data_IF_706480512132
#
_entry.id   IF_706480512132
#
_cell.length_a   1.000
_cell.length_b   1.000
_cell.length_c   1.000
_cell.angle_alpha   90.00
_cell.angle_beta   90.00
_cell.angle_gamma   90.00
#
_symmetry.space_group_name_H-M   'P 1'
#
loop_
_entity.id
_entity.type
_entity.pdbx_description
1 polymer ?
#
# COMPACT_ATOMS: atom_id res chain seq x y z
N UNK A 1 -13.34 57.26 -43.38
CA UNK A 1 -13.95 55.99 -42.77
C UNK A 1 -12.58 55.15 -43.08
N UNK A 2 -12.29 54.28 -41.69
CA UNK A 2 -11.21 53.17 -41.99
C UNK A 2 -9.49 53.52 -41.67
N UNK A 3 -9.46 53.01 -40.58
CA UNK A 3 -9.14 52.71 -39.32
C UNK A 3 -7.89 51.93 -38.98
N UNK A 4 -7.25 53.16 -38.03
CA UNK A 4 -5.92 52.47 -37.19
C UNK A 4 -5.98 51.42 -36.50
N UNK A 5 -5.21 50.34 -36.98
CA UNK A 5 -5.41 48.83 -36.04
C UNK A 5 -3.67 48.62 -35.49
N UNK A 6 -3.37 49.26 -34.18
CA UNK A 6 -2.43 49.06 -33.40
C UNK A 6 -3.00 47.66 -32.77
N UNK A 7 -2.10 46.33 -33.06
CA UNK A 7 -2.81 45.21 -32.28
C UNK A 7 -1.50 45.42 -31.45
N UNK A 8 -2.04 45.53 -29.98
CA UNK A 8 -1.12 45.35 -28.78
C UNK A 8 -1.46 43.75 -28.68
N UNK A 9 0.09 42.97 -28.67
CA UNK A 9 0.64 42.17 -27.91
C UNK A 9 0.20 41.90 -26.65
N UNK A 10 -0.78 41.50 -25.82
CA UNK A 10 -0.63 41.08 -24.71
C UNK A 10 -0.33 39.58 -25.17
N UNK A 11 1.26 39.12 -24.36
CA UNK A 11 1.10 37.84 -24.20
C UNK A 11 0.62 37.19 -23.51
N UNK A 12 0.08 36.38 -23.31
CA UNK A 12 -1.06 35.67 -21.87
C UNK A 12 0.40 34.88 -21.56
N UNK A 13 1.32 35.34 -20.44
CA UNK A 13 2.14 34.51 -19.70
C UNK A 13 0.70 33.78 -19.15
N UNK A 14 1.05 32.46 -19.76
CA UNK A 14 -0.04 31.15 -19.29
C UNK A 14 0.80 30.37 -17.81
N UNK A 15 0.42 31.01 -16.92
CA UNK A 15 0.44 30.54 -15.28
C UNK A 15 0.03 29.10 -15.56
N UNK A 16 0.69 28.16 -15.93
CA UNK A 16 0.80 27.09 -16.05
C UNK A 16 0.80 26.65 -13.99
N UNK A 17 -0.14 27.15 -13.47
CA UNK A 17 -0.61 26.82 -11.43
C UNK A 17 -0.78 25.38 -12.13
N UNK A 18 -0.05 24.26 -11.92
CA UNK A 18 -0.28 23.21 -11.81
C UNK A 18 -1.18 23.06 -10.88
N UNK A 19 -2.00 22.79 -10.92
CA UNK A 19 -3.46 22.19 -10.00
C UNK A 19 -3.15 21.15 -9.31
N UNK A 20 -2.19 21.33 -8.16
CA UNK A 20 -2.33 20.32 -7.31
C UNK A 20 -3.14 20.12 -6.45
N UNK A 21 -3.99 18.73 -6.67
CA UNK A 21 -5.35 18.69 -6.27
C UNK A 21 -5.95 18.98 -4.98
N UNK A 22 -6.84 19.71 -4.90
CA UNK A 22 -6.79 20.46 -3.48
C UNK A 22 -7.50 19.72 -2.09
N UNK A 23 -7.25 17.71 -2.91
CA UNK A 23 -8.45 16.86 -1.46
C UNK A 23 -8.20 16.87 -0.33
N UNK A 24 -6.59 17.42 0.18
CA UNK A 24 -6.20 17.22 1.26
C UNK A 24 -6.45 18.91 1.67
N UNK A 25 -7.61 19.71 2.06
CA UNK A 25 -7.58 20.49 2.39
C UNK A 25 -9.03 20.65 3.58
N UNK A 26 -9.29 19.59 3.64
CA UNK A 26 -9.52 19.00 4.66
C UNK A 26 -9.40 19.09 6.11
N UNK A 27 -7.59 18.49 5.63
CA UNK A 27 -6.66 18.19 7.00
C UNK A 27 -6.42 20.47 7.13
N UNK A 28 -6.37 20.97 8.21
CA UNK A 28 -5.66 22.22 8.54
C UNK A 28 -4.33 22.22 8.15
N UNK A 29 -3.65 23.09 7.87
CA UNK A 29 -1.96 23.20 7.60
C UNK A 29 -1.29 22.63 8.05
N UNK A 30 -2.05 23.07 9.71
CA UNK A 30 -1.15 22.36 11.30
C UNK A 30 -1.13 21.18 11.02
N UNK A 31 -2.49 20.09 10.70
CA UNK A 31 -2.22 18.56 11.00
C UNK A 31 -1.61 18.03 9.52
N UNK A 32 -1.12 18.58 8.41
CA UNK A 32 -0.60 18.74 7.32
C UNK A 32 0.71 18.56 7.26
N UNK A 33 0.86 19.88 7.95
CA UNK A 33 2.46 19.89 8.82
C UNK A 33 2.73 18.58 9.54
N UNK A 34 2.12 18.49 10.77
CA UNK A 34 2.59 17.37 11.65
C UNK A 34 2.71 15.86 10.73
N UNK A 35 1.62 15.46 9.44
CA UNK A 35 1.66 14.35 8.85
C UNK A 35 3.02 14.31 8.20
N UNK A 36 3.41 15.44 7.59
CA UNK A 36 4.33 15.61 6.57
C UNK A 36 5.89 15.52 7.60
N UNK A 37 5.53 15.78 8.61
CA UNK A 37 6.80 15.39 9.92
C UNK A 37 7.27 14.42 10.25
N UNK A 38 5.81 14.04 10.16
CA UNK A 38 5.53 12.11 10.94
C UNK A 38 6.39 11.30 9.89
N UNK A 39 5.90 11.39 8.88
CA UNK A 39 6.49 10.57 7.55
C UNK A 39 7.61 10.85 7.42
N UNK A 40 8.26 12.22 7.33
CA UNK A 40 9.45 12.17 7.51
C UNK A 40 10.54 11.96 8.47
N UNK A 41 10.36 11.80 9.58
CA UNK A 41 10.82 11.65 11.12
C UNK A 41 10.70 10.41 10.68
N UNK A 42 9.64 9.37 10.69
CA UNK A 42 9.72 8.13 10.21
C UNK A 42 10.70 7.67 8.95
N UNK A 43 11.50 7.98 8.31
CA UNK A 43 12.20 7.89 6.89
C UNK A 43 11.77 7.65 6.07
N UNK A 44 10.52 8.46 5.56
CA UNK A 44 9.65 7.94 4.36
C UNK A 44 9.23 9.01 3.73
N UNK A 45 10.07 10.10 4.03
CA UNK A 45 10.00 11.50 3.01
C UNK A 45 10.27 11.07 1.63
N UNK A 46 11.44 9.97 0.67
CA UNK A 46 11.34 9.63 -0.09
C UNK A 46 10.50 8.00 -0.72
N UNK A 47 9.20 8.25 0.06
CA UNK A 47 8.85 6.93 -0.81
C UNK A 47 7.41 7.25 -1.29
N UNK A 48 6.88 6.05 -1.89
CA UNK A 48 5.15 6.72 -2.39
C UNK A 48 4.53 7.15 -1.35
N UNK A 49 4.67 6.60 0.18
CA UNK A 49 4.20 7.04 1.37
C UNK A 49 3.72 8.65 1.50
N UNK A 50 4.69 9.36 0.89
CA UNK A 50 5.17 10.95 1.25
C UNK A 50 4.43 11.51 0.24
N UNK A 51 4.20 11.24 -1.35
CA UNK A 51 3.56 11.73 -2.77
C UNK A 51 2.24 10.97 -2.78
N UNK A 52 2.04 10.10 -2.07
CA UNK A 52 0.31 9.47 -2.34
C UNK A 52 -0.35 10.28 -0.90
N UNK A 53 0.63 10.64 -0.06
CA UNK A 53 -0.18 11.70 0.70
C UNK A 53 -0.16 13.22 0.05
N UNK A 54 1.19 13.63 -0.39
CA UNK A 54 0.94 14.94 -1.13
C UNK A 54 -0.16 14.98 -2.41
N UNK A 55 -0.20 13.83 -2.83
CA UNK A 55 -1.34 13.52 -4.18
C UNK A 55 -2.79 13.58 -3.44
N UNK A 56 -3.24 13.76 -1.95
CA UNK A 56 -4.45 13.33 -1.66
C UNK A 56 -5.07 12.12 -1.86
N UNK A 57 -4.30 10.77 -2.05
CA UNK A 57 -4.49 9.48 -2.26
C UNK A 57 -4.66 9.11 -0.48
N UNK A 58 -3.79 9.37 0.11
CA UNK A 58 -3.51 9.13 1.50
C UNK A 58 -4.26 10.16 2.63
N UNK A 59 -4.68 9.91 3.01
CA UNK A 59 -5.66 10.85 4.54
C UNK A 59 -5.75 10.82 5.55
N UNK A 60 -5.13 11.64 6.47
CA UNK A 60 -5.10 11.35 7.73
C UNK A 60 -6.43 11.42 8.31
N UNK A 61 -6.20 10.40 9.73
CA UNK A 61 -7.73 10.46 10.47
C UNK A 61 -7.39 11.65 11.62
N UNK A 62 -8.31 12.62 11.61
CA UNK A 62 -8.34 13.43 12.21
C UNK A 62 -8.76 13.33 13.47
N UNK A 63 -9.74 12.65 13.39
CA UNK A 63 -10.43 12.15 15.13
C UNK A 63 -9.36 12.30 16.26
N UNK A 64 -9.28 12.94 16.99
CA UNK A 64 -8.75 13.32 18.27
C UNK A 64 -7.37 12.98 17.99
N UNK A 65 -6.99 14.12 17.03
CA UNK A 65 -5.76 13.79 16.24
C UNK A 65 -4.38 14.26 17.36
N UNK A 66 -5.12 15.45 18.10
CA UNK A 66 -4.25 16.18 18.70
C UNK A 66 -3.84 15.55 20.25
N UNK A 67 -4.41 14.34 20.43
CA UNK A 67 -4.94 13.38 21.76
C UNK A 67 -3.86 12.12 21.62
N UNK A 68 -3.74 12.24 19.71
CA UNK A 68 -2.69 10.69 19.34
C UNK A 68 -1.40 11.36 19.30
N UNK A 69 -0.71 9.96 19.58
CA UNK A 69 1.04 9.65 19.88
C UNK A 69 0.95 9.00 17.94
N UNK A 70 0.21 9.09 17.46
CA UNK A 70 0.62 8.62 16.64
C UNK A 70 -0.65 9.24 14.89
N UNK A 71 -0.04 8.92 13.69
CA UNK A 71 -0.13 9.68 12.74
C UNK A 71 -0.78 7.72 11.81
N UNK A 72 -2.34 8.47 11.27
CA UNK A 72 -2.80 7.47 11.06
C UNK A 72 -3.45 8.03 9.64
N UNK A 73 -2.88 7.33 7.92
CA UNK A 73 -3.23 7.10 7.40
C UNK A 73 -4.03 6.62 6.74
N UNK A 74 -5.11 6.70 5.73
CA UNK A 74 -6.24 6.05 5.08
C UNK A 74 -6.10 6.18 3.37
N UNK A 75 -5.52 5.05 2.71
CA UNK A 75 -5.92 5.43 1.42
C UNK A 75 -7.49 5.19 0.88
N UNK A 76 -7.81 6.36 0.19
CA UNK A 76 -9.35 6.52 -0.46
C UNK A 76 -9.64 5.80 -1.98
N UNK A 77 -8.46 5.17 -1.88
CA UNK A 77 -8.85 4.29 -3.76
C UNK A 77 -8.10 3.32 -3.26
N UNK A 78 -8.23 2.56 -2.74
CA UNK A 78 -7.80 1.09 -2.41
C UNK A 78 -9.68 0.28 -1.91
N UNK A 79 -9.63 -0.83 -2.10
CA UNK A 79 -10.71 -1.68 -1.59
C UNK A 79 -11.19 -1.33 -0.05
N UNK A 80 -10.10 -1.56 0.80
CA UNK A 80 -10.05 -1.39 2.25
C UNK A 80 -11.28 -2.39 2.80
N UNK A 81 -11.89 -3.54 2.27
CA UNK A 81 -12.64 -4.76 2.58
C UNK A 81 -12.17 -5.80 3.00
N UNK A 82 -12.83 -6.38 3.67
CA UNK A 82 -12.74 -7.98 4.52
C UNK A 82 -13.13 -8.53 3.29
N UNK A 83 -12.53 -9.73 2.75
CA UNK A 83 -13.00 -10.24 1.68
C UNK A 83 -13.14 -11.97 1.84
N UNK A 84 -13.94 -12.78 1.55
CA UNK A 84 -13.85 -14.22 2.20
C UNK A 84 -12.27 -14.75 0.64
N UNK A 85 -11.31 -15.68 0.98
CA UNK A 85 -10.11 -16.21 0.46
C UNK A 85 -10.57 -16.19 -0.83
N UNK A 86 -12.06 -17.39 -1.08
CA UNK A 86 -12.47 -17.72 -2.24
C UNK A 86 -12.75 -16.48 -3.47
N UNK A 87 -13.14 -15.35 -2.82
CA UNK A 87 -13.72 -14.57 -3.73
C UNK A 87 -13.18 -13.08 -3.46
N UNK A 88 -11.96 -13.13 -3.19
CA UNK A 88 -11.00 -11.99 -2.85
C UNK A 88 -10.62 -11.41 -4.43
N UNK A 89 -10.83 -10.67 -4.74
CA UNK A 89 -9.59 -9.69 -5.55
C UNK A 89 -8.39 -9.37 -5.30
N UNK A 90 -8.62 -8.46 -3.99
CA UNK A 90 -7.86 -7.35 -3.60
C UNK A 90 -7.13 -8.45 -1.98
N UNK A 91 -5.93 -8.20 -2.02
CA UNK A 91 -5.24 -9.14 -1.09
C UNK A 91 -4.16 -7.96 -0.30
N UNK A 92 -3.99 -8.16 0.97
CA UNK A 92 -3.41 -7.41 1.57
C UNK A 92 -2.20 -7.96 2.33
N UNK A 93 -1.17 -7.37 2.71
CA UNK A 93 -0.37 -7.81 4.27
C UNK A 93 0.05 -6.30 4.34
N UNK A 94 0.49 -6.52 5.66
CA UNK A 94 1.19 -5.68 6.62
C UNK A 94 2.39 -5.82 6.50
N UNK A 95 3.18 -5.07 6.91
CA UNK A 95 4.36 -4.78 6.43
C UNK A 95 5.10 -3.58 8.01
N UNK A 96 6.79 -3.98 8.46
CA UNK A 96 7.14 -3.15 9.25
C UNK A 96 7.80 -1.85 8.17
N UNK A 97 8.94 -0.52 8.74
CA UNK A 97 9.05 0.48 7.90
C UNK A 97 10.22 -0.36 6.58
N UNK A 98 11.46 -1.11 7.13
CA UNK A 98 12.55 -1.36 6.48
C UNK A 98 12.00 -2.15 5.41
N UNK A 99 11.40 -3.07 5.48
CA UNK A 99 10.67 -4.34 4.58
C UNK A 99 10.05 -2.99 3.47
N UNK A 100 8.67 -2.14 3.69
CA UNK A 100 7.97 -1.46 3.02
C UNK A 100 9.09 -0.53 2.24
N UNK A 101 10.26 -0.08 3.10
CA UNK A 101 11.28 1.08 2.30
C UNK A 101 11.75 -0.08 1.14
N UNK A 102 12.40 -1.72 1.30
CA UNK A 102 12.72 -2.44 0.26
C UNK A 102 11.49 -2.63 -1.10
N UNK A 103 10.74 -2.87 -0.48
CA UNK A 103 9.47 -2.63 -1.39
C UNK A 103 8.92 -1.30 -2.63
N UNK A 104 9.37 -0.48 -1.66
CA UNK A 104 9.37 0.85 -2.49
C UNK A 104 10.31 1.23 -3.40
N UNK A 105 11.13 0.51 -3.33
CA UNK A 105 12.92 0.65 -3.94
C UNK A 105 12.65 -0.08 -4.95
N UNK A 106 12.13 -0.84 -4.94
CA UNK A 106 12.26 -2.28 -5.93
C UNK A 106 10.83 -1.88 -6.45
N UNK A 107 9.97 -0.74 -6.67
CA UNK A 107 8.77 0.00 -7.19
C UNK A 107 8.16 -1.44 -7.47
N UNK A 108 7.78 -2.27 -5.96
CA UNK A 108 6.72 -2.95 -5.98
C UNK A 108 7.22 -4.39 -6.55
N UNK A 109 7.88 -4.77 -7.57
CA UNK A 109 8.37 -5.76 -7.96
C UNK A 109 8.30 -7.17 -7.35
N UNK A 110 8.80 -6.93 -6.23
CA UNK A 110 8.85 -8.22 -5.39
C UNK A 110 9.09 -8.47 -3.94
N UNK A 111 8.26 -9.10 -3.13
CA UNK A 111 8.10 -9.26 -1.64
C UNK A 111 9.84 -8.84 -0.95
N UNK A 112 10.27 -8.31 -0.44
CA UNK A 112 11.27 -8.73 0.39
C UNK A 112 11.61 -9.97 1.58
N UNK A 113 10.46 -10.23 1.79
CA UNK A 113 10.64 -11.42 2.90
C UNK A 113 10.09 -12.73 1.88
N UNK A 114 10.35 -12.76 0.84
CA UNK A 114 10.06 -14.20 0.30
C UNK A 114 11.72 -14.30 0.22
N UNK A 115 12.43 -13.46 -0.34
CA UNK A 115 14.16 -13.66 0.02
C UNK A 115 15.00 -13.61 1.05
N UNK A 116 14.31 -12.52 1.78
CA UNK A 116 15.09 -12.10 3.41
C UNK A 116 14.46 -12.77 4.40
N UNK A 117 15.48 -13.81 4.71
CA UNK A 117 15.26 -14.02 6.49
C UNK A 117 14.17 -15.30 6.86
N UNK A 118 14.12 -15.80 8.04
CA UNK A 118 13.43 -16.79 8.44
C UNK A 118 12.41 -16.32 9.19
N UNK A 119 12.46 -15.17 10.24
CA UNK A 119 11.93 -14.70 10.77
C UNK A 119 10.63 -13.37 11.15
N UNK A 120 10.85 -13.13 9.71
CA UNK A 120 9.62 -11.64 10.01
C UNK A 120 8.37 -12.62 9.15
N UNK A 121 7.57 -11.85 9.80
CA UNK A 121 6.15 -12.28 8.96
C UNK A 121 5.75 -12.12 7.93
N UNK A 122 5.60 -13.05 7.33
CA UNK A 122 5.33 -12.93 5.39
C UNK A 122 4.21 -13.12 4.79
N UNK A 123 3.20 -12.59 5.55
CA UNK A 123 1.95 -13.38 5.26
C UNK A 123 0.93 -12.21 4.21
N UNK A 124 0.42 -12.93 3.27
CA UNK A 124 -1.12 -12.04 3.02
C UNK A 124 -2.53 -13.26 3.31
N UNK A 125 -3.16 -11.80 3.21
CA UNK A 125 -4.87 -12.02 3.70
C UNK A 125 -5.41 -11.16 2.69
N UNK A 126 -7.18 -11.71 2.89
CA UNK A 126 -8.32 -10.89 1.99
C UNK A 126 -8.75 -9.96 3.01
N UNK A 127 -8.31 -10.35 4.08
CA UNK A 127 -9.24 -9.05 4.80
C UNK A 127 -7.62 -7.95 5.27
N UNK A 128 -8.37 -6.55 5.11
CA UNK A 128 -7.81 -5.33 4.93
C UNK A 128 -7.61 -5.15 6.77
N UNK A 129 -9.03 -5.42 7.35
CA UNK A 129 -8.77 -5.47 9.38
C UNK A 129 -7.55 -6.00 9.97
N UNK A 130 -7.45 -7.41 9.11
CA UNK A 130 -6.81 -8.34 9.61
C UNK A 130 -5.50 -7.81 9.37
N UNK A 131 -4.61 -7.19 7.66
CA UNK A 131 -3.90 -6.93 7.66
C UNK A 131 -3.17 -5.55 8.44
N UNK A 132 -3.63 -5.10 8.39
CA UNK A 132 -3.68 -3.72 8.60
C UNK A 132 -3.00 -3.31 10.32
N UNK A 133 -3.39 -4.46 10.91
CA UNK A 133 -2.86 -4.73 12.30
C UNK A 133 -1.45 -5.28 12.90
N UNK A 134 -0.83 -5.81 11.33
CA UNK A 134 0.34 -6.38 11.62
C UNK A 134 1.44 -5.80 10.69
N UNK A 135 2.64 -5.86 10.92
CA UNK A 135 3.34 -6.80 12.17
C UNK A 135 2.59 -5.97 13.71
N UNK A 136 1.86 -6.70 14.78
CA UNK A 136 1.30 -6.95 15.34
C UNK A 136 1.85 -5.32 16.40
N UNK A 137 3.50 -5.51 16.92
CA UNK A 137 4.08 -5.08 17.87
C UNK A 137 4.97 -3.66 17.58
N UNK A 138 5.17 -3.40 16.03
CA UNK A 138 6.07 -2.54 15.40
C UNK A 138 5.04 -1.38 14.87
N UNK A 139 5.91 0.05 15.37
CA UNK A 139 5.58 1.17 14.55
C UNK A 139 6.77 1.29 13.98
N UNK A 140 7.18 2.31 12.88
CA UNK A 140 5.93 2.42 11.61
C UNK A 140 4.95 0.89 10.94
N UNK A 141 3.78 0.59 10.60
CA UNK A 141 3.38 -0.57 10.17
C UNK A 141 2.35 0.39 8.56
N UNK A 142 2.79 -0.56 7.38
CA UNK A 142 2.51 0.53 6.23
C UNK A 142 1.75 -1.18 5.92
N UNK A 143 0.46 -0.99 5.12
CA UNK A 143 -0.19 -2.23 4.54
C UNK A 143 -0.52 -1.57 3.15
N UNK A 144 0.12 -2.98 2.18
CA UNK A 144 -0.11 -2.83 0.82
C UNK A 144 -0.94 -3.52 0.16
N UNK A 145 -2.39 -2.82 -0.42
CA UNK A 145 -3.38 -3.98 -1.28
C UNK A 145 -2.51 -4.40 -2.15
N UNK A 146 -2.83 -5.75 -3.04
CA UNK A 146 -2.15 -6.28 -4.05
C UNK A 146 -3.64 -6.12 -4.72
N UNK A 147 -4.08 -6.41 -6.63
CA UNK A 147 -5.09 -6.43 -6.52
C UNK A 147 -4.71 -7.71 -7.90
N UNK A 148 -5.49 -8.37 -8.31
CA UNK A 148 -5.41 -9.80 -9.27
C UNK A 148 -5.98 -9.53 -10.54
N UNK A 149 -5.87 -10.32 -11.31
CA UNK A 149 -6.65 -10.05 -12.44
C UNK A 149 -8.53 -10.43 -12.37
N UNK A 150 -8.69 -11.33 -11.23
CA UNK A 150 -10.09 -11.51 -11.29
C UNK A 150 -10.33 -12.10 -10.19
N UNK A 151 -11.66 -12.14 -9.02
CA UNK A 151 -12.05 -12.31 -7.74
C UNK A 151 -11.67 -14.14 -7.91
N UNK A 152 -11.40 -14.05 -6.74
CA UNK A 152 -10.84 -15.87 -6.36
C UNK A 152 -9.69 -16.13 -7.10
N UNK A 153 -8.94 -15.49 -8.17
CA UNK A 153 -7.79 -15.85 -8.99
C UNK A 153 -6.63 -16.32 -7.83
N UNK A 154 -6.19 -15.34 -6.71
CA UNK A 154 -4.81 -16.19 -5.72
C UNK A 154 -5.28 -17.98 -5.33
N UNK A 155 -6.98 -17.89 -5.06
CA UNK A 155 -7.34 -18.76 -4.35
C UNK A 155 -7.43 -19.92 -5.29
N UNK A 156 -7.75 -19.89 -6.75
CA UNK A 156 -7.45 -20.81 -7.88
C UNK A 156 -6.52 -21.23 -8.05
N UNK A 157 -5.54 -20.18 -7.82
CA UNK A 157 -3.80 -20.57 -8.32
C UNK A 157 -3.46 -21.44 -6.94
N UNK A 158 -3.36 -21.37 -5.67
CA UNK A 158 -2.43 -21.62 -4.72
C UNK A 158 -3.56 -22.64 -4.29
N UNK A 159 -4.95 -22.89 -3.95
CA UNK A 159 -5.67 -23.72 -3.26
C UNK A 159 -5.54 -25.29 -4.71
N UNK A 160 -6.72 -24.22 -5.16
CA UNK A 160 -7.20 -25.15 -6.42
C UNK A 160 -6.54 -25.53 -7.15
N UNK A 161 -5.48 -26.00 -8.03
CA UNK A 161 -4.77 -25.76 -8.83
C UNK A 161 -3.24 -26.30 -7.97
N UNK A 162 -2.87 -25.90 -6.85
CA UNK A 162 -1.52 -26.73 -6.63
C UNK A 162 -1.65 -27.00 -4.85
N UNK A 163 -3.13 -27.46 -4.58
CA UNK A 163 -3.18 -27.46 -3.32
C UNK A 163 -2.56 -26.96 -2.02
N UNK A 164 -2.15 -25.87 -2.36
CA UNK A 164 -1.58 -24.91 -1.36
C UNK A 164 -2.38 -24.93 0.05
N UNK A 165 -1.54 -25.16 1.04
CA UNK A 165 -2.54 -25.05 2.26
C UNK A 165 -2.61 -23.70 3.03
N UNK A 166 -3.88 -22.76 3.25
CA UNK A 166 -3.75 -21.80 4.15
C UNK A 166 -4.02 -21.50 5.52
N UNK A 167 -3.30 -20.91 6.29
CA UNK A 167 -4.09 -21.02 7.24
C UNK A 167 -4.79 -20.01 8.38
N UNK A 168 -5.47 -20.54 9.45
CA UNK A 168 -6.38 -19.95 9.98
C UNK A 168 -5.96 -19.19 11.13
N UNK A 169 -6.16 -17.66 10.45
CA UNK A 169 -5.57 -16.36 11.60
C UNK A 169 -6.59 -15.24 12.10
N UNK A 170 -6.79 -14.29 12.61
CA UNK A 170 -7.63 -13.86 13.89
C UNK A 170 -9.08 -13.30 12.72
N UNK A 171 -9.73 -13.88 12.55
CA UNK A 171 -11.26 -13.62 11.69
C UNK A 171 -10.63 -14.17 10.10
N UNK A 172 -9.37 -14.81 10.14
CA UNK A 172 -9.17 -14.55 8.05
C UNK A 172 -8.42 -15.88 8.11
N UNK A 173 -8.58 -15.86 6.65
CA UNK A 173 -7.32 -17.32 6.49
C UNK A 173 -6.15 -16.35 5.03
N UNK A 174 -4.87 -17.20 5.69
CA UNK A 174 -3.80 -16.56 4.57
C UNK A 174 -2.82 -17.41 3.95
N UNK A 175 -2.12 -16.77 3.42
CA UNK A 175 -1.37 -17.46 2.81
C UNK A 175 0.77 -17.10 3.39
N UNK A 176 0.99 -18.03 3.44
CA UNK A 176 2.74 -17.67 3.71
C UNK A 176 3.15 -17.26 2.11
N UNK A 177 3.83 -15.95 2.06
CA UNK A 177 4.90 -16.06 0.85
C UNK A 177 6.32 -16.20 1.28
N UNK A 178 6.68 -16.28 2.49
CA UNK A 178 7.95 -16.23 2.98
C UNK A 178 8.42 -17.46 2.20
N UNK A 179 10.27 -17.79 2.88
CA UNK A 179 10.89 -18.60 2.14
C UNK A 179 10.67 -19.88 2.04
N UNK A 180 9.57 -20.48 2.99
CA UNK A 180 8.94 -21.67 2.63
C UNK A 180 7.47 -21.79 2.15
N UNK A 181 7.03 -20.70 1.84
CA UNK A 181 5.76 -20.39 1.14
C UNK A 181 4.69 -20.94 2.42
N UNK A 182 3.68 -20.54 1.56
CA UNK A 182 2.38 -22.25 2.44
C UNK A 182 3.28 -23.28 1.94
N UNK A 183 2.79 -24.58 2.43
CA UNK A 183 3.21 -25.94 2.13
C UNK A 183 1.97 -25.98 0.75
N UNK A 184 2.38 -26.81 -0.22
CA UNK A 184 1.88 -27.32 -1.39
C UNK A 184 1.94 -28.51 -1.55
N UNK A 185 1.07 -29.32 -2.20
CA UNK A 185 1.28 -30.57 -3.02
C UNK A 185 1.80 -30.63 -4.14
N UNK A 186 1.17 -30.01 -4.90
CA UNK A 186 2.08 -30.14 -6.59
C UNK A 186 1.99 -29.00 -7.06
N UNK A 187 3.36 -28.82 -7.84
CA UNK A 187 4.63 -29.43 -7.48
C UNK A 187 5.14 -29.30 -6.50
N UNK A 188 5.65 -30.36 -5.94
CA UNK A 188 6.69 -30.35 -4.37
C UNK A 188 7.34 -29.37 -4.50
N UNK A 189 7.98 -28.36 -5.55
CA UNK A 189 8.47 -27.28 -5.35
C UNK A 189 8.09 -25.90 -5.65
N UNK A 190 6.30 -25.91 -5.70
CA UNK A 190 5.55 -24.68 -5.68
C UNK A 190 5.76 -23.96 -4.54
N UNK A 191 6.51 -22.86 -4.91
CA UNK A 191 6.51 -21.79 -3.74
C UNK A 191 5.80 -20.60 -4.11
N UNK A 192 4.32 -20.19 -3.17
CA UNK A 192 3.47 -19.07 -3.36
C UNK A 192 4.28 -17.89 -3.65
N UNK A 193 5.24 -17.72 -2.45
CA UNK A 193 6.03 -16.46 -2.23
C UNK A 193 6.67 -16.39 -3.44
N UNK A 194 7.66 -16.91 -4.67
CA UNK A 194 8.29 -16.81 -5.76
C UNK A 194 7.38 -16.98 -6.83
N UNK A 195 6.29 -17.66 -6.70
CA UNK A 195 5.11 -17.26 -7.81
C UNK A 195 4.90 -15.76 -7.97
N UNK A 196 4.01 -15.53 -6.36
CA UNK A 196 3.74 -14.46 -6.28
C UNK A 196 4.42 -13.32 -6.64
N UNK A 197 6.08 -13.35 -6.62
CA UNK A 197 7.16 -12.40 -6.80
C UNK A 197 6.66 -12.34 -8.45
N UNK A 198 7.23 -13.14 -9.19
CA UNK A 198 6.68 -13.71 -10.78
C UNK A 198 5.24 -12.62 -11.20
N UNK A 199 4.73 -12.86 -10.50
CA UNK A 199 3.05 -12.11 -10.91
C UNK A 199 3.19 -10.33 -11.10
N UNK A 200 4.12 -9.81 -9.51
CA UNK A 200 4.49 -8.72 -9.47
C UNK A 200 5.28 -8.08 -10.53
N UNK A 201 6.24 -8.72 -10.75
CA UNK A 201 7.53 -8.60 -12.05
C UNK A 201 6.65 -8.30 -13.43
N UNK A 202 5.48 -9.02 -13.62
CA UNK A 202 5.20 -9.23 -14.98
C UNK A 202 3.58 -8.33 -14.29
N UNK A 203 3.74 -7.51 -13.70
CA UNK A 203 2.61 -7.05 -13.27
C UNK A 203 1.06 -7.44 -13.60
N UNK A 204 0.94 -9.02 -13.47
CA UNK A 204 -0.32 -9.57 -13.16
C UNK A 204 -1.26 -9.32 -11.94
N UNK A 205 -0.19 -8.93 -10.75
CA UNK A 205 -0.59 -8.61 -9.60
C UNK A 205 0.16 -7.00 -9.45
N UNK A 206 -0.53 -6.07 -8.82
CA UNK A 206 -0.81 -4.07 -9.08
C UNK A 206 -0.82 -4.45 -7.66
N UNK A 207 0.03 -3.38 -7.05
CA UNK A 207 0.66 -3.25 -5.76
C UNK A 207 0.28 -1.34 -5.22
N UNK A 208 -0.43 -1.38 -4.65
CA UNK A 208 -0.29 -0.05 -3.66
C UNK A 208 -0.75 0.41 -2.59
N UNK A 209 -0.54 1.20 -1.49
CA UNK A 209 -0.29 1.87 -0.17
C UNK A 209 -1.67 1.49 0.14
N UNK A 210 -2.25 0.88 1.41
CA UNK A 210 -3.83 0.82 1.75
C UNK A 210 -3.35 1.53 3.09
N UNK A 211 -3.08 1.63 3.76
CA UNK A 211 -3.05 1.97 5.39
C UNK A 211 -1.42 2.56 5.52
N UNK A 212 -1.49 3.37 6.71
CA UNK A 212 -0.16 3.49 6.61
C UNK A 212 -0.30 3.68 8.53
N UNK A 213 0.24 3.59 9.43
CA UNK A 213 0.35 3.97 11.03
C UNK A 213 1.78 4.53 11.40
N UNK A 214 1.99 5.73 11.71
CA UNK A 214 2.99 6.14 11.82
C UNK A 214 3.41 6.94 13.10
N UNK A 215 4.67 6.30 14.29
CA UNK A 215 4.85 7.36 15.46
C UNK A 215 4.32 8.82 15.23
N UNK A 216 4.06 9.64 15.71
CA UNK A 216 4.40 11.49 15.22
C UNK A 216 5.96 11.61 16.43
N UNK A 217 6.24 10.70 16.90
CA UNK A 217 8.00 10.95 17.58
C UNK A 217 8.20 9.56 17.88
N UNK A 218 8.66 9.44 16.50
CA UNK A 218 9.44 7.91 16.66
C UNK A 218 10.71 7.91 17.06
#
# INVERSE_FOLDING_TARGET
>A
MNLNKKVFFISPFLLAMSSFSMACMQDTEEIRNQVKNAITANGLAKTKVMSMYENCKLRANVKDFDKRNDVELNNTSTHNQDDKIDKAKYWYRGMGKSQYISLDQNRYTAIPCVTEGENDYCGIAPAYTYAKTYPKTEKPKITIEFSTEGLGWLYNEFTTKHDCEYKVEAGTLSYGLGKKGSKCKVPPQYNTGVEFNKWLSTNEIQAQVAYVLLPKNP
#
